data_IF_567263998629
#
_entry.id   IF_567263998629
#
_cell.length_a   1.000
_cell.length_b   1.000
_cell.length_c   1.000
_cell.angle_alpha   90.00
_cell.angle_beta   90.00
_cell.angle_gamma   90.00
#
_symmetry.space_group_name_H-M   'P 1'
#
loop_
_entity.id
_entity.type
_entity.pdbx_description
1 polymer ?
#
# COMPACT_ATOMS: atom_id res chain seq x y z
N UNK A 1 3.04 -4.17 -13.53
CA UNK A 1 2.13 -3.94 -11.79
C UNK A 1 2.89 -2.67 -11.04
N UNK A 2 3.75 -2.30 -11.33
CA UNK A 2 3.94 -0.32 -10.93
C UNK A 2 3.42 0.68 -12.14
N UNK A 3 3.13 0.75 -13.37
CA UNK A 3 2.18 0.56 -14.19
C UNK A 3 0.69 0.80 -14.00
N UNK A 4 -0.17 -0.54 -13.11
CA UNK A 4 -1.62 -0.52 -12.77
C UNK A 4 -1.75 1.14 -11.88
N UNK A 5 -0.65 0.93 -10.71
CA UNK A 5 -0.61 2.21 -9.95
C UNK A 5 0.21 3.87 -10.28
N UNK A 6 0.60 3.28 -10.87
CA UNK A 6 0.61 4.64 -12.18
C UNK A 6 -0.63 5.23 -12.87
N UNK A 7 -1.10 4.36 -13.55
CA UNK A 7 -2.79 4.59 -14.21
C UNK A 7 -3.47 5.05 -13.24
N UNK A 8 -3.72 4.54 -11.98
CA UNK A 8 -4.83 4.60 -11.52
C UNK A 8 -4.58 6.04 -10.69
N UNK A 9 -3.25 6.28 -10.36
CA UNK A 9 -2.70 7.47 -9.55
C UNK A 9 -2.95 8.53 -11.18
N UNK A 10 -2.48 8.92 -11.61
CA UNK A 10 -3.08 9.62 -12.91
C UNK A 10 -4.51 10.10 -13.06
N UNK A 11 -5.36 8.82 -12.96
CA UNK A 11 -6.72 9.07 -13.10
C UNK A 11 -6.87 9.26 -11.95
N UNK A 12 -6.90 9.56 -10.70
CA UNK A 12 -7.28 10.46 -9.53
C UNK A 12 -6.30 12.01 -9.08
N UNK A 13 -6.09 11.78 -9.68
CA UNK A 13 -4.14 12.98 -9.68
C UNK A 13 -4.67 14.53 -11.08
N UNK A 14 -5.47 13.34 -12.19
CA UNK A 14 -5.98 14.80 -13.45
C UNK A 14 -7.04 15.71 -12.99
N UNK A 15 -7.73 15.51 -11.44
CA UNK A 15 -8.42 16.43 -10.91
C UNK A 15 -7.60 17.56 -9.78
N UNK A 16 -6.39 17.64 -9.61
CA UNK A 16 -5.80 17.65 -8.82
C UNK A 16 -4.47 18.81 -8.99
N UNK A 17 -4.40 20.24 -9.15
CA UNK A 17 -3.61 20.86 -9.14
C UNK A 17 -3.23 21.21 -10.50
N UNK A 18 -2.25 22.54 -10.64
CA UNK A 18 -1.17 22.31 -11.51
C UNK A 18 -0.12 21.43 -11.40
N UNK A 19 0.29 20.53 -10.34
CA UNK A 19 1.36 19.84 -9.96
C UNK A 19 1.46 18.38 -10.39
N UNK A 20 2.81 18.11 -11.32
CA UNK A 20 2.90 16.55 -11.90
C UNK A 20 2.88 15.37 -10.05
N UNK A 21 2.63 14.31 -10.39
CA UNK A 21 2.78 13.42 -9.21
C UNK A 21 3.53 11.98 -10.02
N UNK A 22 4.67 11.29 -9.39
CA UNK A 22 4.87 9.93 -9.52
C UNK A 22 5.24 8.90 -8.77
N UNK A 23 4.60 8.16 -8.97
CA UNK A 23 5.08 6.85 -8.31
C UNK A 23 5.90 5.83 -8.60
N UNK A 24 6.63 5.05 -7.54
CA UNK A 24 7.80 4.39 -7.55
C UNK A 24 7.73 3.32 -7.10
N UNK A 25 7.90 2.10 -6.67
CA UNK A 25 7.98 0.96 -5.52
C UNK A 25 9.49 1.34 -5.19
N UNK A 26 9.27 1.23 -3.53
CA UNK A 26 10.70 1.46 -3.13
C UNK A 26 10.48 0.33 -1.57
N UNK A 27 11.37 -1.13 -2.30
CA UNK A 27 10.83 -2.04 -1.13
C UNK A 27 11.82 -1.78 0.51
N UNK A 28 12.83 -0.92 0.28
CA UNK A 28 13.58 -0.36 1.25
C UNK A 28 13.10 0.82 2.50
N UNK A 29 12.25 1.63 2.22
CA UNK A 29 11.38 2.39 3.05
C UNK A 29 10.90 2.03 4.00
N UNK A 30 11.45 2.54 5.31
CA UNK A 30 10.68 1.87 6.59
C UNK A 30 9.45 2.83 7.14
N UNK A 31 8.51 2.13 8.23
CA UNK A 31 7.84 2.48 8.93
C UNK A 31 8.26 3.55 9.44
N UNK A 32 7.45 4.68 10.18
CA UNK A 32 8.00 5.69 11.54
C UNK A 32 9.86 6.22 11.30
N UNK A 33 10.11 6.22 9.84
CA UNK A 33 11.05 6.90 9.88
C UNK A 33 11.17 7.27 7.79
N UNK A 34 10.36 8.43 7.81
CA UNK A 34 10.40 8.81 6.68
C UNK A 34 11.54 10.36 6.83
N UNK A 35 11.91 10.56 5.37
CA UNK A 35 12.96 11.44 5.17
C UNK A 35 12.96 12.66 5.64
N UNK A 36 13.29 13.55 5.72
CA UNK A 36 13.64 14.87 5.73
C UNK A 36 11.84 15.66 5.01
N UNK A 37 11.26 16.35 5.33
CA UNK A 37 10.01 16.88 4.41
C UNK A 37 9.14 15.97 3.99
N UNK A 38 9.27 14.43 4.13
CA UNK A 38 8.40 13.16 3.28
C UNK A 38 6.93 13.30 4.84
N UNK A 39 6.22 12.84 3.77
CA UNK A 39 5.06 12.59 4.94
C UNK A 39 4.91 10.80 4.95
N UNK A 40 4.19 10.19 5.45
CA UNK A 40 4.26 8.79 5.72
C UNK A 40 2.79 8.72 5.69
N UNK A 41 1.84 7.54 4.62
CA UNK A 41 0.46 6.66 5.10
C UNK A 41 1.13 5.35 5.33
N UNK A 42 -0.31 5.01 6.14
CA UNK A 42 0.32 2.97 5.65
C UNK A 42 -1.55 2.87 5.78
N UNK A 43 -1.79 2.22 4.80
CA UNK A 43 -3.24 1.98 4.41
C UNK A 43 -3.30 0.08 4.12
N UNK A 44 -4.09 -0.41 4.60
CA UNK A 44 -4.60 -1.77 4.41
C UNK A 44 -5.58 -2.28 2.83
N UNK A 45 -5.17 -3.25 2.27
CA UNK A 45 -5.73 -3.98 0.90
C UNK A 45 -5.91 -5.63 1.25
N UNK A 46 -7.22 -5.67 0.36
CA UNK A 46 -6.96 -7.44 0.34
C UNK A 46 -5.86 -7.42 -1.20
N UNK A 47 -5.79 -8.27 -0.73
CA UNK A 47 -4.21 -8.94 -1.81
C UNK A 47 -4.65 -10.58 -1.83
N UNK A 48 -3.66 -11.20 -2.81
CA UNK A 48 -3.65 -12.47 -2.87
C UNK A 48 -2.28 -12.94 -3.44
N UNK A 49 -1.84 -14.03 -3.04
CA UNK A 49 0.13 -14.32 -2.73
C UNK A 49 -0.24 -15.61 -3.23
N UNK A 50 1.36 -15.81 -4.15
CA UNK A 50 1.27 -17.17 -4.57
C UNK A 50 2.90 -17.58 -4.21
N UNK A 51 2.99 -18.88 -3.74
CA UNK A 51 3.84 -19.10 -3.47
C UNK A 51 5.14 -19.54 -4.83
N UNK A 52 6.23 -19.25 -4.40
CA UNK A 52 7.17 -19.71 -5.63
C UNK A 52 7.74 -21.12 -5.42
N UNK A 53 7.55 -21.35 -4.53
CA UNK A 53 8.45 -22.97 -3.87
C UNK A 53 6.77 -23.98 -4.30
N UNK A 54 5.93 -23.93 -3.96
CA UNK A 54 4.76 -24.97 -3.55
C UNK A 54 3.49 -24.53 -4.71
N UNK A 55 3.50 -23.09 -5.49
CA UNK A 55 2.54 -22.32 -6.40
C UNK A 55 1.25 -22.31 -5.53
N UNK A 56 1.03 -22.76 -4.36
CA UNK A 56 -0.14 -22.88 -3.38
C UNK A 56 -0.37 -21.44 -3.64
N UNK A 57 -1.59 -20.65 -3.76
CA UNK A 57 -2.31 -19.50 -3.79
C UNK A 57 -2.92 -19.24 -2.33
N UNK A 58 -3.13 -18.08 -1.68
CA UNK A 58 -3.43 -17.47 -0.74
C UNK A 58 -4.21 -16.62 -0.52
N UNK A 59 -4.61 -15.48 0.52
CA UNK A 59 -5.08 -14.26 0.41
C UNK A 59 -5.19 -13.92 1.95
N UNK A 60 -4.64 -12.36 2.10
CA UNK A 60 -4.76 -11.66 2.93
C UNK A 60 -5.59 -10.51 3.07
N UNK A 61 -6.81 -10.45 3.85
CA UNK A 61 -8.16 -9.32 4.48
C UNK A 61 -7.40 -8.04 4.06
N UNK A 62 -6.32 -7.73 4.68
CA UNK A 62 -5.35 -6.71 5.05
C UNK A 62 -4.05 -6.70 5.11
N UNK A 63 -3.09 -6.96 3.63
CA UNK A 63 -2.02 -6.82 3.68
C UNK A 63 -1.53 -5.16 3.80
N UNK A 64 -0.56 -4.66 4.71
CA UNK A 64 -0.46 -3.35 4.84
C UNK A 64 0.40 -2.75 3.41
N UNK A 65 0.32 -1.68 2.91
CA UNK A 65 0.65 -0.65 2.19
C UNK A 65 1.59 0.17 2.50
N UNK A 66 2.68 0.88 2.70
CA UNK A 66 3.29 1.92 3.13
C UNK A 66 3.81 2.85 2.03
N UNK A 67 3.17 3.82 2.18
CA UNK A 67 3.69 5.33 1.42
C UNK A 67 4.55 6.27 1.58
N UNK A 68 5.05 6.81 1.54
CA UNK A 68 5.83 8.08 2.08
C UNK A 68 6.01 8.89 0.47
N UNK A 69 5.86 9.73 0.83
CA UNK A 69 5.55 10.82 -0.29
C UNK A 69 5.75 12.69 0.10
N UNK A 70 6.07 13.10 -0.81
CA UNK A 70 6.54 14.83 -1.20
C UNK A 70 6.39 15.42 -2.14
N UNK A 71 6.04 16.34 -1.69
CA UNK A 71 5.60 17.51 -2.56
C UNK A 71 6.77 18.69 -2.58
N UNK A 72 7.50 19.05 -3.86
CA UNK A 72 8.74 19.96 -3.74
C UNK A 72 7.83 21.39 -4.65
N UNK A 73 7.29 22.26 -3.78
CA UNK A 73 6.40 23.18 -4.28
C UNK A 73 7.76 24.24 -5.41
N UNK A 74 8.76 24.08 -5.26
CA UNK A 74 9.47 25.27 -6.17
C UNK A 74 9.67 24.54 -7.33
N UNK A 75 9.18 23.23 -8.17
CA UNK A 75 9.14 22.74 -9.33
C UNK A 75 7.87 22.02 -9.54
N UNK A 76 6.70 22.22 -8.81
CA UNK A 76 5.46 21.86 -9.23
C UNK A 76 5.63 20.04 -8.58
N UNK A 77 6.29 19.17 -8.63
CA UNK A 77 6.51 17.93 -8.12
C UNK A 77 6.28 17.50 -7.65
N UNK A 78 5.78 16.60 -7.33
CA UNK A 78 5.20 15.25 -6.27
C UNK A 78 5.84 13.66 -6.41
N UNK A 79 6.62 13.51 -5.49
CA UNK A 79 6.96 11.64 -5.20
C UNK A 79 6.18 10.85 -4.25
N UNK A 80 6.03 10.04 -4.87
CA UNK A 80 5.46 8.89 -3.83
C UNK A 80 6.53 7.70 -4.08
N UNK A 81 7.13 7.41 -2.92
CA UNK A 81 7.36 5.93 -2.76
C UNK A 81 6.10 4.63 -2.47
N UNK A 82 6.14 3.60 -2.75
CA UNK A 82 5.67 2.17 -2.30
C UNK A 82 6.46 1.18 -1.68
N UNK A 83 6.37 0.80 -0.46
CA UNK A 83 6.37 -0.07 -0.09
C UNK A 83 5.37 -1.29 -0.18
N UNK A 84 5.36 -2.43 -0.28
CA UNK A 84 4.05 -3.67 -0.36
C UNK A 84 4.64 -4.64 0.50
N UNK A 85 3.82 -5.03 1.95
CA UNK A 85 4.53 -6.02 2.77
C UNK A 85 4.40 -7.30 2.41
N UNK A 86 4.67 -8.37 2.76
CA UNK A 86 5.11 -9.58 2.22
C UNK A 86 4.68 -10.51 2.76
N UNK A 87 3.96 -11.85 2.28
CA UNK A 87 3.97 -12.93 3.19
C UNK A 87 4.62 -14.24 3.22
N UNK A 88 4.64 -14.94 3.82
CA UNK A 88 5.56 -16.61 3.81
C UNK A 88 4.40 -17.61 3.65
N UNK A 89 4.28 -18.06 2.72
CA UNK A 89 3.71 -19.23 2.46
C UNK A 89 3.95 -20.11 3.63
N UNK A 90 2.58 -20.80 4.55
CA UNK A 90 2.56 -21.31 5.92
C UNK A 90 2.81 -22.81 5.66
N UNK A 91 3.29 -23.39 4.55
CA UNK A 91 3.18 -24.95 4.06
C UNK A 91 4.83 -25.26 3.52
N UNK A 92 5.94 -24.22 3.47
CA UNK A 92 6.94 -24.66 3.38
C UNK A 92 7.74 -24.40 4.36
N UNK A 93 8.70 -24.71 4.75
CA UNK A 93 9.59 -24.86 5.85
C UNK A 93 10.32 -23.81 5.00
N UNK A 94 10.67 -23.55 4.12
CA UNK A 94 12.18 -22.42 3.72
C UNK A 94 11.15 -21.46 2.78
N UNK A 95 9.87 -21.32 3.64
CA UNK A 95 9.50 -20.04 2.99
C UNK A 95 10.30 -18.82 2.46
N UNK A 96 9.98 -17.97 1.54
CA UNK A 96 10.43 -16.56 1.15
C UNK A 96 9.18 -15.87 1.60
N UNK A 97 9.72 -14.64 0.96
CA UNK A 97 8.65 -13.69 1.27
C UNK A 97 8.10 -13.20 0.26
N UNK A 98 6.62 -13.66 0.04
CA UNK A 98 6.19 -13.67 -1.25
C UNK A 98 5.63 -12.31 -1.89
N UNK A 99 5.51 -11.43 -2.86
CA UNK A 99 4.80 -10.39 -2.97
C UNK A 99 3.36 -10.20 -2.88
N UNK A 100 2.56 -9.15 -2.28
CA UNK A 100 1.06 -9.53 -2.89
C UNK A 100 0.38 -8.94 -4.29
N UNK A 101 -0.38 -9.34 -4.90
CA UNK A 101 -0.31 -9.19 -5.66
C UNK A 101 -2.47 -8.46 -5.89
N UNK A 102 -2.39 -7.24 -5.50
CA UNK A 102 -3.22 -6.63 -5.50
C UNK A 102 -4.42 -6.70 -6.75
N UNK A 103 -5.55 -7.27 -6.51
CA UNK A 103 -6.50 -6.42 -7.69
C UNK A 103 -6.16 -5.09 -7.98
N UNK A 104 -6.75 -4.52 -9.20
CA UNK A 104 -6.83 -3.60 -9.94
C UNK A 104 -8.33 -2.75 -8.97
N UNK A 105 -9.26 -3.05 -8.71
CA UNK A 105 -9.65 -2.29 -8.09
C UNK A 105 -9.85 -2.26 -6.49
N UNK A 106 -8.91 -2.71 -5.52
CA UNK A 106 -8.14 -2.78 -4.50
C UNK A 106 -6.88 -1.73 -4.67
N UNK A 107 -6.34 -1.43 -6.10
CA UNK A 107 -5.03 -0.56 -6.53
C UNK A 107 -6.17 0.80 -6.10
N UNK A 108 -6.99 0.99 -7.04
CA UNK A 108 -7.91 2.23 -7.43
C UNK A 108 -8.20 2.34 -5.56
N UNK A 109 -9.01 1.96 -4.65
CA UNK A 109 -9.21 2.04 -3.29
C UNK A 109 -7.65 2.35 -2.53
N UNK A 110 -6.92 2.05 -2.71
CA UNK A 110 -5.42 2.25 -2.00
C UNK A 110 -4.93 3.63 -2.24
N UNK A 111 -4.96 3.93 -3.63
CA UNK A 111 -4.44 5.05 -4.48
C UNK A 111 -5.49 6.50 -3.99
N UNK A 112 -6.57 6.13 -4.16
CA UNK A 112 -8.02 7.19 -3.42
C UNK A 112 -7.54 7.42 -2.29
N UNK A 113 -7.33 6.73 -1.24
CA UNK A 113 -7.08 6.93 -0.08
C UNK A 113 -5.50 8.07 0.48
N UNK A 114 -4.69 7.52 -0.83
CA UNK A 114 -3.48 8.22 -0.88
C UNK A 114 -3.57 9.31 -0.87
N UNK A 115 -4.20 9.63 -2.13
CA UNK A 115 -4.33 10.88 -2.77
C UNK A 115 -5.32 11.92 -2.15
N UNK A 116 -6.32 11.50 -0.92
CA UNK A 116 -6.69 11.83 -0.04
C UNK A 116 -5.72 12.34 0.81
N UNK A 117 -4.87 11.61 1.84
CA UNK A 117 -3.26 12.18 1.83
C UNK A 117 -2.83 13.27 1.57
N UNK A 118 -2.27 12.87 0.35
CA UNK A 118 -1.64 14.16 -0.31
C UNK A 118 -2.34 15.43 -0.65
N UNK A 119 -3.78 15.50 -0.41
CA UNK A 119 -4.32 17.07 -0.32
C UNK A 119 -4.64 17.09 1.23
N UNK A 120 -4.60 16.56 2.61
CA UNK A 120 -4.94 16.57 3.83
C UNK A 120 -2.98 17.48 3.98
N UNK A 121 -1.98 16.89 3.80
CA UNK A 121 -0.55 16.92 3.69
C UNK A 121 -0.22 17.84 3.13
N UNK A 122 0.27 17.95 1.92
CA UNK A 122 0.74 18.38 1.20
C UNK A 122 -0.33 20.03 1.15
N UNK A 123 -1.34 19.91 0.54
CA UNK A 123 -2.17 21.17 0.35
C UNK A 123 -2.91 21.43 1.56
N UNK A 124 -2.76 20.80 2.68
CA UNK A 124 -3.53 21.64 3.75
C UNK A 124 -5.58 21.88 3.66
N UNK A 125 -5.61 20.87 2.70
CA UNK A 125 -6.99 20.79 2.42
C UNK A 125 -7.94 20.02 3.42
N UNK A 126 -9.10 21.05 4.03
CA UNK A 126 -9.95 20.12 4.86
C UNK A 126 -11.40 19.10 4.18
N UNK A 127 -11.03 17.75 4.15
CA UNK A 127 -11.69 16.86 2.99
C UNK A 127 -12.68 15.99 4.21
N UNK A 128 -13.00 16.53 5.70
CA UNK A 128 -13.22 16.01 6.42
C UNK A 128 -13.19 13.97 6.72
N UNK A 129 -13.57 13.67 7.22
CA UNK A 129 -14.05 12.37 7.38
C UNK A 129 -14.60 11.11 6.43
N UNK A 130 -14.21 10.73 5.01
CA UNK A 130 -14.85 9.82 4.19
C UNK A 130 -13.73 9.08 3.44
N UNK A 131 -13.44 8.09 3.62
CA UNK A 131 -12.51 6.94 2.99
C UNK A 131 -13.30 5.71 2.00
N UNK A 132 -13.69 5.87 1.02
CA UNK A 132 -13.59 4.34 0.55
C UNK A 132 -13.21 2.89 1.04
N UNK A 133 -13.80 1.81 1.53
CA UNK A 133 -13.25 -0.02 2.18
C UNK A 133 -12.96 -0.39 0.36
N UNK A 134 -11.74 -1.37 1.00
CA UNK A 134 -11.40 -2.00 -0.08
C UNK A 134 -12.41 -3.18 -0.56
N UNK A 135 -12.32 -3.55 -1.64
CA UNK A 135 -13.52 -4.45 -2.51
C UNK A 135 -12.68 -5.85 -1.60
N UNK A 136 -13.55 -6.63 -1.47
CA UNK A 136 -12.98 -8.25 -0.82
C UNK A 136 -13.94 -9.71 -1.09
N UNK A 137 -13.86 -9.83 -2.51
CA UNK A 137 -14.27 -10.98 -2.72
C UNK A 137 -13.85 -11.81 -3.35
N UNK A 138 -13.27 -12.71 -1.59
CA UNK A 138 -12.83 -14.08 -1.49
C UNK A 138 -13.52 -14.72 -0.08
N UNK A 139 -13.01 -16.14 -0.28
CA UNK A 139 -12.80 -16.50 1.32
C UNK A 139 -11.64 -16.69 1.72
N UNK A 140 -11.76 -15.72 2.67
CA UNK A 140 -10.31 -15.85 3.73
C UNK A 140 -10.40 -16.97 4.56
N UNK A 141 -10.23 -17.98 4.90
CA UNK A 141 -10.70 -19.17 6.33
C UNK A 141 -9.21 -19.17 6.66
N UNK A 142 -9.75 -19.01 8.24
CA UNK A 142 -8.73 -19.00 9.15
C UNK A 142 -8.03 -17.69 10.19
N UNK A 143 -7.53 -18.04 11.01
CA UNK A 143 -7.02 -17.01 11.55
C UNK A 143 -5.79 -15.88 10.98
N UNK A 144 -5.42 -14.56 11.59
CA UNK A 144 -4.22 -13.75 10.81
C UNK A 144 -3.86 -14.85 11.43
N UNK A 145 -2.40 -15.13 10.51
CA UNK A 145 -0.96 -15.77 10.83
C UNK A 145 0.29 -14.82 10.89
N UNK A 146 0.10 -14.21 11.77
CA UNK A 146 1.26 -13.44 12.37
C UNK A 146 3.01 -13.15 12.04
N UNK A 147 2.60 -14.59 12.17
CA UNK A 147 4.18 -15.40 12.43
C UNK A 147 4.47 -15.51 10.77
N UNK A 148 3.46 -15.53 9.93
CA UNK A 148 3.95 -15.38 8.41
C UNK A 148 3.33 -14.01 7.36
N UNK A 149 3.08 -12.96 8.20
CA UNK A 149 3.19 -11.36 7.81
C UNK A 149 4.08 -10.80 7.98
N UNK A 150 4.92 -9.87 7.32
CA UNK A 150 5.94 -9.29 7.43
C UNK A 150 6.03 -8.07 8.53
N UNK A 151 4.26 -7.10 7.65
CA UNK A 151 3.83 -6.38 8.76
C UNK A 151 3.51 -6.50 9.79
N UNK A 152 3.10 -7.71 10.36
CA UNK A 152 3.16 -7.96 12.13
C UNK A 152 4.91 -8.19 12.68
N UNK A 153 5.88 -8.63 11.85
CA UNK A 153 7.49 -8.73 12.47
C UNK A 153 7.71 -7.26 12.10
N UNK A 154 7.07 -6.28 12.10
CA UNK A 154 7.34 -4.43 11.96
C UNK A 154 6.39 -3.99 13.01
N UNK A 155 5.52 -4.39 13.68
CA UNK A 155 4.98 -4.24 14.68
C UNK A 155 3.50 -3.31 14.01
N UNK A 156 3.22 -2.97 12.54
CA UNK A 156 2.52 -2.71 11.98
C UNK A 156 0.74 -2.95 11.64
N UNK A 157 0.40 -4.20 12.04
CA UNK A 157 -0.90 -5.08 11.74
C UNK A 157 -1.28 -4.67 13.16
N UNK A 158 -2.67 -4.09 12.99
CA UNK A 158 -3.77 -3.49 14.09
C UNK A 158 -3.84 -5.14 14.96
N UNK A 159 -3.90 -5.95 14.13
CA UNK A 159 -4.79 -7.03 14.32
C UNK A 159 -4.13 -8.22 15.01
N UNK A 160 -2.88 -8.13 15.92
CA UNK A 160 -2.19 -9.08 16.40
C UNK A 160 -2.79 -9.54 17.67
N UNK A 161 -3.99 -9.82 17.72
CA UNK A 161 -4.49 -10.97 18.32
C UNK A 161 -5.89 -11.06 17.56
#
# INVERSE_FOLDING_TARGET
MISLWNSSLQDQISELHDDTWNIEIDETIEENRPARDWHQYISGSFAQFRCSLCRKGWGSKRVQVLFHFHLDTKINQGTIKVRRFKQKCRRCTQAQWEDPNFPVENIDVLIERLVRNIRKKCYREDLGETNRSSVFNGKINGPHESAHCEACHKGICSQAN
#
